data_IF_892312560926
#
_entry.id   IF_892312560926
#
_cell.length_a   1.000
_cell.length_b   1.000
_cell.length_c   1.000
_cell.angle_alpha   90.00
_cell.angle_beta   90.00
_cell.angle_gamma   90.00
#
_symmetry.space_group_name_H-M   'P 1'
#
loop_
_entity.id
_entity.type
_entity.pdbx_description
1 polymer ?
#
# COMPACT_ATOMS: atom_id res chain seq x y z
N UNK A 1 -28.76 -4.29 35.37
CA UNK A 1 -28.67 -4.20 33.88
C UNK A 1 -27.24 -5.20 33.68
N UNK A 2 -26.73 -6.36 33.26
CA UNK A 2 -25.79 -6.47 33.27
C UNK A 2 -24.78 -6.03 32.04
N UNK A 3 -23.70 -5.38 31.86
CA UNK A 3 -22.68 -4.95 30.81
C UNK A 3 -22.31 -6.22 29.97
N UNK A 4 -22.59 -6.49 28.50
CA UNK A 4 -21.80 -7.36 28.02
C UNK A 4 -21.68 -7.08 26.57
N UNK A 5 -20.40 -6.29 26.43
CA UNK A 5 -20.08 -5.75 25.28
C UNK A 5 -18.58 -5.74 25.21
N UNK A 6 -17.90 -6.55 25.41
CA UNK A 6 -15.87 -6.38 25.34
C UNK A 6 -15.23 -7.64 25.00
N UNK A 7 -15.97 -8.68 23.99
CA UNK A 7 -15.25 -9.41 23.13
C UNK A 7 -15.49 -8.97 22.02
N UNK A 8 -16.59 -8.75 21.24
CA UNK A 8 -16.80 -8.45 19.79
C UNK A 8 -16.26 -7.49 19.17
N UNK A 9 -15.34 -6.16 19.80
CA UNK A 9 -14.81 -5.14 19.41
C UNK A 9 -12.94 -5.29 19.41
N UNK A 10 -12.76 -6.44 20.30
CA UNK A 10 -11.43 -7.20 20.09
C UNK A 10 -11.26 -7.69 18.90
N UNK A 11 -12.00 -8.83 19.05
CA UNK A 11 -12.17 -9.35 17.51
C UNK A 11 -12.35 -8.78 16.30
N UNK A 12 -13.47 -7.94 16.45
CA UNK A 12 -13.43 -6.88 14.95
C UNK A 12 -11.69 -6.04 15.02
N UNK A 13 -11.20 -5.48 15.86
CA UNK A 13 -9.64 -4.71 15.78
C UNK A 13 -8.30 -6.01 15.12
N UNK A 14 -8.97 -7.46 15.71
CA UNK A 14 -8.25 -8.22 15.28
C UNK A 14 -8.40 -8.70 13.69
N UNK A 15 -9.37 -9.10 13.94
CA UNK A 15 -9.97 -9.05 12.37
C UNK A 15 -9.22 -7.73 11.67
N UNK A 16 -9.82 -6.44 11.92
CA UNK A 16 -9.23 -5.74 10.72
C UNK A 16 -7.42 -5.77 10.12
N UNK A 17 -6.64 -5.45 11.85
CA UNK A 17 -5.29 -5.78 11.56
C UNK A 17 -5.10 -6.97 10.48
N UNK A 18 -5.61 -8.18 10.83
CA UNK A 18 -5.41 -9.14 9.71
C UNK A 18 -5.57 -8.32 8.71
N UNK A 19 -6.45 -8.28 8.17
CA UNK A 19 -7.24 -8.05 6.76
C UNK A 19 -5.94 -6.57 5.96
N UNK A 20 -5.94 -5.98 6.92
CA UNK A 20 -5.00 -4.76 6.52
C UNK A 20 -3.17 -5.47 6.62
N UNK A 21 -3.22 -6.54 7.74
CA UNK A 21 -1.69 -7.09 7.15
C UNK A 21 -1.63 -7.89 5.82
N UNK A 22 -2.85 -8.10 5.10
CA UNK A 22 -3.07 -9.13 4.29
C UNK A 22 -2.95 -8.06 2.64
N UNK A 23 -3.57 -6.73 2.97
CA UNK A 23 -3.25 -5.72 2.03
C UNK A 23 -1.53 -5.15 1.80
N UNK A 24 -1.05 -5.08 3.11
CA UNK A 24 0.01 -4.77 3.37
C UNK A 24 1.15 -5.55 2.46
N UNK A 25 1.14 -6.84 2.72
CA UNK A 25 1.66 -8.32 1.58
C UNK A 25 1.34 -8.27 0.56
N UNK A 26 0.24 -7.37 -0.19
CA UNK A 26 -0.09 -7.64 -1.41
C UNK A 26 0.18 -6.15 -2.28
N UNK A 27 0.23 -5.15 -1.57
CA UNK A 27 1.53 -3.75 -1.39
C UNK A 27 2.90 -4.28 -1.38
N UNK A 28 3.48 -4.78 -1.19
CA UNK A 28 4.92 -5.25 -0.54
C UNK A 28 4.98 -6.14 -2.25
N UNK A 29 4.31 -6.94 -2.78
CA UNK A 29 4.57 -7.63 -4.17
C UNK A 29 4.14 -6.58 -4.71
N UNK A 30 3.57 -5.67 -5.03
CA UNK A 30 3.51 -5.02 -6.15
C UNK A 30 4.73 -3.77 -6.28
N UNK A 31 5.07 -3.46 -4.72
CA UNK A 31 6.68 -2.57 -4.85
C UNK A 31 7.53 -3.19 -5.65
N UNK A 32 7.32 -4.75 -5.07
CA UNK A 32 8.85 -5.21 -6.04
C UNK A 32 8.78 -5.68 -7.28
N UNK A 33 7.24 -5.90 -7.63
CA UNK A 33 7.62 -6.12 -9.00
C UNK A 33 7.68 -4.80 -10.39
N UNK A 34 7.30 -3.32 -8.98
CA UNK A 34 7.41 -2.02 -9.78
C UNK A 34 9.50 -1.86 -10.04
N UNK A 35 9.99 -2.56 -8.81
CA UNK A 35 11.33 -2.52 -8.73
C UNK A 35 12.21 -3.07 -9.87
N UNK A 36 11.54 -4.22 -10.14
CA UNK A 36 11.59 -4.95 -11.37
C UNK A 36 11.54 -4.63 -12.29
N UNK A 37 10.36 -4.08 -12.86
CA UNK A 37 10.21 -3.24 -14.33
C UNK A 37 10.58 -1.95 -14.22
N UNK A 38 11.29 -1.31 -13.14
CA UNK A 38 12.42 -0.23 -13.21
C UNK A 38 13.89 -0.67 -13.52
N UNK A 39 14.15 -1.72 -13.09
CA UNK A 39 15.44 -2.16 -13.30
C UNK A 39 15.07 -2.94 -15.06
N UNK A 40 14.42 -3.65 -15.41
CA UNK A 40 14.32 -3.83 -16.96
C UNK A 40 14.27 -2.84 -18.07
N UNK A 41 13.63 -1.88 -17.25
CA UNK A 41 13.39 -0.24 -18.55
C UNK A 41 15.10 0.33 -18.44
N UNK A 42 15.52 0.39 -17.15
CA UNK A 42 16.86 1.13 -17.21
C UNK A 42 17.49 -0.14 -18.26
N UNK A 43 18.15 -1.33 -18.02
CA UNK A 43 18.63 -2.03 -18.88
C UNK A 43 18.18 -2.13 -20.62
N UNK A 44 17.19 -1.84 -20.49
CA UNK A 44 16.41 -1.41 -21.73
C UNK A 44 17.07 -0.31 -22.70
N UNK A 45 17.54 0.86 -21.79
CA UNK A 45 17.57 2.35 -22.45
C UNK A 45 19.30 2.19 -22.27
N UNK A 46 19.79 1.30 -21.51
CA UNK A 46 21.34 1.19 -21.83
C UNK A 46 21.46 0.30 -22.60
N UNK A 47 20.88 -0.60 -23.44
CA UNK A 47 21.08 -1.31 -24.38
C UNK A 47 20.83 -0.73 -26.03
N UNK A 48 20.13 0.56 -26.10
CA UNK A 48 20.03 1.26 -26.92
C UNK A 48 21.48 2.25 -27.24
N UNK A 49 22.00 1.84 -28.53
CA UNK A 49 22.89 2.63 -28.70
C UNK A 49 22.81 3.91 -29.15
N UNK A 50 23.55 5.13 -28.30
CA UNK A 50 23.20 6.79 -28.39
C UNK A 50 23.96 7.26 -29.66
N UNK A 51 24.97 6.04 -30.33
CA UNK A 51 25.89 6.60 -31.23
C UNK A 51 25.29 6.01 -32.97
N UNK A 52 23.85 5.30 -33.24
CA UNK A 52 23.47 5.36 -34.11
C UNK A 52 21.70 5.53 -34.33
N UNK A 53 21.52 6.46 -34.00
CA UNK A 53 19.79 6.93 -33.72
C UNK A 53 19.16 7.15 -34.69
N UNK A 54 18.66 6.03 -35.84
CA UNK A 54 17.75 6.00 -36.61
C UNK A 54 16.35 6.27 -35.89
N UNK A 55 15.43 6.97 -36.68
CA UNK A 55 14.50 8.05 -36.15
C UNK A 55 13.22 6.98 -35.23
N UNK A 56 13.49 5.91 -35.49
CA UNK A 56 12.60 4.47 -34.80
C UNK A 56 13.04 3.95 -33.34
N UNK A 57 14.49 4.41 -33.18
CA UNK A 57 15.31 4.22 -32.23
C UNK A 57 15.64 5.22 -31.03
N UNK A 58 15.26 6.49 -31.25
CA UNK A 58 14.94 7.70 -30.82
C UNK A 58 13.52 7.73 -30.39
N UNK A 59 12.48 7.23 -31.22
CA UNK A 59 10.91 6.71 -30.53
C UNK A 59 10.90 5.91 -29.88
N UNK A 60 11.26 4.89 -29.45
CA UNK A 60 11.85 3.33 -28.80
C UNK A 60 12.46 4.04 -27.36
N UNK A 61 13.35 4.67 -27.56
CA UNK A 61 14.12 5.00 -26.19
C UNK A 61 13.08 6.18 -25.27
N UNK A 62 12.23 6.91 -25.99
CA UNK A 62 11.29 8.05 -25.71
C UNK A 62 10.47 7.31 -24.85
N UNK A 63 9.89 6.16 -25.35
CA UNK A 63 9.06 5.00 -25.30
C UNK A 63 9.21 4.93 -23.92
N UNK A 64 10.19 3.87 -23.34
CA UNK A 64 10.86 3.79 -22.55
C UNK A 64 10.84 4.55 -21.83
N UNK A 65 11.53 5.52 -21.70
CA UNK A 65 11.65 6.91 -20.52
C UNK A 65 9.90 7.53 -20.20
N UNK A 66 9.19 7.23 -21.06
CA UNK A 66 7.50 7.55 -20.86
C UNK A 66 7.13 6.38 -19.34
N UNK A 67 7.45 5.43 -20.17
CA UNK A 67 7.16 3.94 -19.42
C UNK A 67 7.85 3.92 -17.69
N UNK A 68 9.22 4.74 -17.88
CA UNK A 68 9.69 4.47 -16.62
C UNK A 68 9.50 5.71 -15.85
N UNK A 69 8.78 6.70 -15.96
CA UNK A 69 7.87 7.61 -15.61
C UNK A 69 7.15 7.10 -15.13
N UNK A 70 5.92 6.15 -15.98
CA UNK A 70 4.76 5.81 -14.75
C UNK A 70 5.00 4.65 -13.94
N UNK A 71 6.52 3.86 -13.85
CA UNK A 71 6.76 3.13 -13.05
C UNK A 71 7.09 4.04 -11.82
N UNK A 72 8.13 4.95 -11.86
CA UNK A 72 8.30 5.63 -10.51
C UNK A 72 6.61 6.69 -9.87
N UNK A 73 5.86 7.18 -10.94
CA UNK A 73 5.09 7.25 -10.29
C UNK A 73 3.65 6.28 -9.50
N UNK A 74 4.14 4.95 -9.76
CA UNK A 74 3.48 4.26 -9.16
C UNK A 74 4.02 3.56 -8.00
N UNK A 75 5.38 3.22 -7.90
CA UNK A 75 6.20 3.23 -6.86
C UNK A 75 5.81 4.03 -5.57
N UNK A 76 6.30 5.69 -5.95
CA UNK A 76 5.56 6.44 -5.29
C UNK A 76 3.95 6.14 -4.50
N UNK A 77 2.77 6.10 -5.23
CA UNK A 77 1.71 5.84 -5.17
C UNK A 77 1.82 4.06 -4.32
N UNK A 78 1.97 3.46 -4.33
CA UNK A 78 2.23 2.09 -3.58
C UNK A 78 2.71 2.71 -2.37
N UNK A 79 4.43 3.20 -2.51
CA UNK A 79 4.88 3.49 -1.03
C UNK A 79 4.18 4.45 0.07
N UNK A 80 3.13 5.42 -0.69
CA UNK A 80 2.27 6.24 -0.02
C UNK A 80 1.33 5.54 0.60
N UNK A 81 0.34 4.26 -0.36
CA UNK A 81 -0.50 3.31 0.56
C UNK A 81 0.37 2.43 1.43
N UNK A 82 1.37 2.22 1.37
CA UNK A 82 1.54 1.09 2.37
C UNK A 82 2.33 1.73 3.91
N UNK A 83 2.43 3.01 3.87
CA UNK A 83 2.36 3.74 4.99
C UNK A 83 1.27 4.29 5.72
N UNK A 84 0.13 4.10 4.44
CA UNK A 84 -1.43 4.51 4.95
C UNK A 84 -2.29 3.27 6.26
N UNK A 85 -1.55 2.15 5.55
CA UNK A 85 -1.59 1.02 5.89
C UNK A 85 -0.95 0.47 7.32
N UNK A 86 0.46 0.47 7.41
CA UNK A 86 1.04 0.60 8.48
C UNK A 86 0.61 1.11 9.67
N UNK A 87 -0.24 2.75 8.99
CA UNK A 87 -0.46 3.30 10.11
C UNK A 87 -1.84 2.68 10.61
N UNK A 88 -2.78 2.40 9.84
CA UNK A 88 -3.91 1.68 9.99
C UNK A 88 -4.05 0.55 10.60
N UNK A 89 -3.03 -0.29 10.57
CA UNK A 89 -2.25 -1.66 11.48
C UNK A 89 -1.70 -1.64 13.12
N UNK A 90 -0.64 -0.09 12.69
CA UNK A 90 -0.34 0.38 14.05
C UNK A 90 -1.80 0.28 14.82
N UNK A 91 -2.74 1.90 14.46
CA UNK A 91 -3.62 1.80 15.18
C UNK A 91 -4.88 0.66 15.76
N UNK A 92 -4.90 -0.41 14.82
CA UNK A 92 -5.73 -1.77 15.21
C UNK A 92 -5.10 -2.16 16.61
N UNK A 93 -3.50 -2.62 16.48
CA UNK A 93 -2.90 -2.98 17.41
C UNK A 93 -3.26 -2.22 18.93
N UNK A 94 -3.13 -0.94 18.62
CA UNK A 94 -3.63 0.17 20.08
C UNK A 94 -4.44 0.19 20.55
N UNK A 95 -5.90 0.01 19.24
CA UNK A 95 -7.35 -0.67 20.16
C UNK A 95 -7.85 -1.83 21.05
N UNK A 96 -6.40 -2.86 19.79
CA UNK A 96 -6.78 -4.47 20.89
C UNK A 96 -6.13 -4.53 21.92
N UNK A 97 -5.42 -3.73 22.35
CA UNK A 97 -4.88 -3.88 23.83
C UNK A 97 -5.57 -2.96 24.48
N UNK A 98 -6.58 -2.16 23.93
CA UNK A 98 -7.14 -1.15 25.01
C UNK A 98 -8.11 -1.89 25.76
N UNK A 99 -7.83 -2.24 26.98
CA UNK A 99 -9.21 -3.17 27.72
C UNK A 99 -10.45 -2.93 28.05
N UNK A 100 -10.16 -1.40 28.01
CA UNK A 100 -12.04 -0.76 28.35
C UNK A 100 -12.33 0.30 27.71
N UNK A 101 -13.27 0.68 27.17
CA UNK A 101 -13.98 1.73 26.28
C UNK A 101 -15.32 2.07 26.86
N UNK A 102 -15.89 2.71 27.79
CA UNK A 102 -16.44 3.28 28.74
C UNK A 102 -17.70 4.14 27.57
N UNK A 103 -18.65 2.69 26.47
CA UNK A 103 -19.60 3.04 26.03
C UNK A 103 -20.79 3.47 26.75
N UNK A 104 -20.93 4.90 26.95
CA UNK A 104 -22.17 5.44 27.56
C UNK A 104 -23.49 4.92 27.06
N UNK A 105 -24.35 4.62 28.23
CA UNK A 105 -26.11 4.28 27.63
C UNK A 105 -26.18 5.52 26.75
N UNK A 106 -26.88 5.32 25.72
CA UNK A 106 -27.61 6.73 25.39
C UNK A 106 -29.12 6.38 25.62
N UNK A 107 -29.72 7.21 27.16
CA UNK A 107 -30.93 7.07 27.46
C UNK A 107 -31.82 7.38 26.38
N UNK A 108 -32.45 6.77 26.21
CA UNK A 108 -34.00 7.14 25.41
C UNK A 108 -34.19 7.82 26.30
N UNK A 109 -35.33 9.36 26.05
CA UNK A 109 -35.98 9.66 26.84
C UNK A 109 -37.00 9.31 26.42
N UNK A 110 -37.64 8.77 27.12
CA UNK A 110 -39.24 8.39 27.44
C UNK A 110 -39.80 9.59 27.24
#
# INVERSE_FOLDING_TARGET
MTKKTILARIEFYNFLSHYFWIIDQMLDFCLKQLQYARLLTSGALDSIALSTETDNLISERENILQVRKEIEAYLKQVKGLSSQIQGSISYCKTKENECSITVRSIKHRS
#
